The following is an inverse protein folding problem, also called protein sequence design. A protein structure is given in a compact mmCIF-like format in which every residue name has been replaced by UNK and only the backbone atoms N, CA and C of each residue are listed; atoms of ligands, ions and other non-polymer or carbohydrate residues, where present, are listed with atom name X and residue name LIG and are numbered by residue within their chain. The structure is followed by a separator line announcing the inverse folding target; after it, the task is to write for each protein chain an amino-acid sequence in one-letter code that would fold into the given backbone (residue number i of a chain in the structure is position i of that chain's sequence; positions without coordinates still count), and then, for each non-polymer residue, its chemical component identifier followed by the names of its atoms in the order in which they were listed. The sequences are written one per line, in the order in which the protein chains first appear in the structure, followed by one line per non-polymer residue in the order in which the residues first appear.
data_IF_607328572858
#
_entry.id   IF_607328572858
#
_cell.length_a   1.000
_cell.length_b   1.000
_cell.length_c   1.000
_cell.angle_alpha   90.00
_cell.angle_beta   90.00
_cell.angle_gamma   90.00
#
_symmetry.space_group_name_H-M   'P 1'
#
loop_
_entity.id
_entity.type
_entity.pdbx_description
1 polymer ?
#
# COMPACT_ATOMS: atom_id res chain seq x y z
N UNK A 1 -15.67 9.87 -17.93
CA UNK A 1 -16.75 9.77 -16.89
C UNK A 1 -16.18 8.66 -16.34
N UNK A 2 -16.36 8.11 -15.32
CA UNK A 2 -16.98 7.07 -14.31
C UNK A 2 -18.01 6.73 -14.72
N UNK A 3 -17.98 5.32 -14.23
CA UNK A 3 -19.31 4.76 -13.97
C UNK A 3 -19.51 4.59 -12.54
N UNK A 4 -20.75 4.16 -11.89
CA UNK A 4 -21.14 3.55 -10.45
C UNK A 4 -20.60 1.95 -10.44
N UNK A 5 -20.41 1.23 -11.50
CA UNK A 5 -19.84 -0.30 -11.47
C UNK A 5 -18.59 0.30 -11.93
N UNK A 6 -17.97 1.09 -12.56
CA UNK A 6 -16.14 1.28 -12.52
C UNK A 6 -15.71 1.47 -11.22
N UNK A 7 -16.44 2.42 -10.62
CA UNK A 7 -16.02 2.77 -9.02
C UNK A 7 -16.06 1.79 -8.31
N UNK A 8 -17.34 0.95 -8.17
CA UNK A 8 -17.18 -0.48 -7.33
C UNK A 8 -16.34 -1.04 -7.38
N UNK A 9 -15.71 -0.98 -8.89
CA UNK A 9 -14.51 -2.49 -8.90
C UNK A 9 -13.23 -1.64 -8.76
N UNK A 10 -12.91 -0.46 -8.71
CA UNK A 10 -11.75 0.11 -8.54
C UNK A 10 -11.39 0.23 -7.43
N UNK A 11 -12.16 0.62 -6.14
CA UNK A 11 -12.06 0.27 -4.75
C UNK A 11 -11.26 -0.98 -4.35
N UNK A 12 -12.17 -2.52 -4.71
CA UNK A 12 -11.52 -3.10 -4.13
C UNK A 12 -10.03 -3.86 -5.18
N UNK A 13 -10.09 -3.63 -6.44
CA UNK A 13 -9.06 -3.34 -6.96
C UNK A 13 -7.47 -2.86 -6.53
N UNK A 14 -7.62 -1.72 -6.05
CA UNK A 14 -6.55 -0.74 -5.55
C UNK A 14 -6.23 -1.85 -4.06
N UNK A 15 -7.48 -1.77 -3.08
CA UNK A 15 -7.00 -2.57 -1.97
C UNK A 15 -6.07 -3.94 -2.24
N UNK A 16 -6.77 -4.71 -3.03
CA UNK A 16 -5.90 -6.28 -3.77
C UNK A 16 -4.57 -6.14 -3.90
N UNK A 17 -4.70 -4.91 -4.71
CA UNK A 17 -3.31 -4.96 -5.15
C UNK A 17 -2.24 -4.28 -4.54
N UNK A 18 -2.89 -3.24 -3.15
CA UNK A 18 -1.95 -3.31 -2.40
C UNK A 18 -1.75 -4.09 -2.02
N UNK A 19 -2.28 -5.05 -0.78
CA UNK A 19 -2.25 -6.43 -0.29
C UNK A 19 -1.47 -7.20 -0.65
N UNK A 20 -1.48 -7.26 -2.14
CA UNK A 20 -0.54 -8.38 -2.45
C UNK A 20 1.24 -8.05 -2.92
N UNK A 21 0.82 -6.65 -3.05
CA UNK A 21 2.28 -6.05 -2.70
C UNK A 21 3.65 -5.99 -1.37
N UNK A 22 2.68 -6.03 -0.40
CA UNK A 22 2.67 -6.65 0.99
C UNK A 22 3.18 -7.73 1.17
N UNK A 23 2.08 -8.51 0.87
CA UNK A 23 2.57 -10.13 0.81
C UNK A 23 3.80 -10.32 0.03
N UNK A 24 3.93 -10.11 -1.21
CA UNK A 24 4.93 -10.25 -1.77
C UNK A 24 6.33 -9.58 -0.87
N UNK A 25 6.56 -8.73 -0.44
CA UNK A 25 7.69 -7.84 -0.09
C UNK A 25 7.69 -8.76 0.58
N UNK A 26 6.74 -9.28 1.56
CA UNK A 26 7.15 -10.19 3.01
C UNK A 26 7.72 -11.65 2.97
N UNK A 27 7.15 -11.70 1.83
CA UNK A 27 7.47 -13.41 1.35
C UNK A 27 9.15 -13.56 0.74
N UNK A 28 9.41 -12.00 0.23
CA UNK A 28 10.98 -11.78 0.14
C UNK A 28 12.03 -11.82 1.09
N UNK A 29 11.24 -11.11 1.94
CA UNK A 29 12.18 -10.76 3.54
C UNK A 29 12.66 -11.98 4.22
N UNK A 30 11.02 -13.08 4.37
CA UNK A 30 11.16 -14.58 4.79
C UNK A 30 12.07 -15.16 4.74
N UNK A 31 12.33 -15.20 2.96
CA UNK A 31 13.32 -16.02 2.23
C UNK A 31 14.97 -15.25 2.56
N UNK A 32 15.08 -14.26 2.93
CA UNK A 32 16.19 -13.51 3.40
C UNK A 32 16.58 -14.18 4.31
N UNK A 33 15.18 -14.25 5.34
CA UNK A 33 15.59 -14.62 6.55
C UNK A 33 16.48 -16.13 6.84
N UNK A 34 15.61 -16.98 5.91
CA UNK A 34 16.11 -18.20 6.05
C UNK A 34 17.61 -18.57 5.07
N UNK A 35 17.88 -17.30 4.01
CA UNK A 35 19.03 -17.58 3.70
C UNK A 35 20.13 -16.97 4.99
N UNK A 36 20.05 -16.39 5.72
CA UNK A 36 20.80 -15.40 6.37
C UNK A 36 20.92 -16.88 7.80
N UNK A 37 19.76 -17.46 7.66
CA UNK A 37 20.21 -18.66 9.14
C UNK A 37 20.59 -20.00 8.51
N UNK A 38 20.58 -20.15 6.92
CA UNK A 38 21.05 -21.29 6.31
C UNK A 38 22.69 -20.88 6.48
N UNK A 39 23.29 -19.96 6.29
CA UNK A 39 24.91 -19.42 5.74
C UNK A 39 25.02 -19.14 7.21
N UNK A 40 24.60 -19.23 8.20
CA UNK A 40 25.01 -19.26 10.02
C UNK A 40 25.96 -18.05 9.82
N UNK A 41 26.12 -17.07 8.98
CA UNK A 41 26.24 -15.51 9.06
C UNK A 41 25.36 -14.29 9.47
N UNK A 42 25.25 -14.69 10.90
CA UNK A 42 24.24 -13.64 11.52
C UNK A 42 25.13 -12.82 12.22
N UNK A 43 25.09 -11.77 11.27
CA UNK A 43 25.70 -10.15 12.21
C UNK A 43 24.62 -9.27 12.53
N UNK A 44 24.73 -8.27 13.40
CA UNK A 44 23.84 -7.25 13.73
C UNK A 44 23.62 -6.15 12.26
N UNK A 45 23.99 -6.35 11.65
CA UNK A 45 23.30 -5.14 10.31
C UNK A 45 22.50 -5.99 9.73
N UNK A 46 22.69 -7.42 9.62
CA UNK A 46 21.37 -7.87 8.88
C UNK A 46 20.34 -8.15 9.38
N UNK A 47 20.09 -8.20 10.76
CA UNK A 47 18.90 -8.00 11.95
C UNK A 47 19.12 -6.84 11.91
N UNK A 48 19.51 -5.46 11.41
CA UNK A 48 18.95 -4.03 11.45
C UNK A 48 17.94 -4.15 10.36
N UNK A 49 18.71 -4.18 9.18
CA UNK A 49 18.11 -4.08 7.93
C UNK A 49 16.62 -5.23 7.83
N UNK A 50 16.70 -6.39 8.00
CA UNK A 50 15.71 -6.93 8.20
C UNK A 50 14.53 -6.29 9.16
N UNK A 51 15.05 -5.79 10.45
CA UNK A 51 14.07 -4.88 11.53
C UNK A 51 13.26 -3.51 10.73
N UNK A 52 14.39 -2.55 9.53
CA UNK A 52 14.09 -1.56 9.17
C UNK A 52 12.62 -2.37 8.03
N UNK A 53 13.45 -2.89 6.95
CA UNK A 53 12.34 -3.38 6.12
C UNK A 53 10.71 -3.99 6.59
N UNK A 54 10.89 -4.45 8.03
CA UNK A 54 9.59 -5.09 8.58
C UNK A 54 8.85 -3.93 9.09
N UNK A 55 9.33 -3.18 9.73
CA UNK A 55 9.21 -1.66 10.29
C UNK A 55 8.36 -0.68 9.48
N UNK A 56 8.89 -0.82 8.15
CA UNK A 56 8.40 -0.05 7.05
C UNK A 56 6.95 -0.66 6.21
N UNK A 57 7.34 -1.90 5.99
CA UNK A 57 6.10 -3.30 5.86
C UNK A 57 5.02 -3.08 6.55
N UNK A 58 5.28 -2.69 8.01
CA UNK A 58 4.67 -2.37 9.02
C UNK A 58 3.60 -1.04 8.72
N UNK A 59 4.41 0.10 8.35
CA UNK A 59 4.01 1.18 8.16
C UNK A 59 2.90 1.52 6.63
N UNK A 60 3.71 0.62 5.77
CA UNK A 60 2.81 0.12 4.32
C UNK A 60 1.34 -0.15 4.38
N UNK A 61 1.87 -1.12 5.40
CA UNK A 61 0.19 -2.02 5.94
C UNK A 61 -0.77 -1.22 6.49
N UNK A 62 -0.43 -0.36 7.16
CA UNK A 62 -1.42 0.39 8.24
C UNK A 62 -1.44 1.82 7.15
N UNK A 63 -0.98 2.30 6.33
CA UNK A 63 -0.87 3.62 5.62
C UNK A 63 -1.69 2.75 4.42
N UNK A 64 -3.64 3.34 4.49
CA UNK A 64 -4.10 3.10 3.31
C UNK A 64 -3.93 3.76 2.15
N UNK A 65 -3.86 2.80 0.94
CA UNK A 65 -3.48 3.37 0.16
C UNK A 65 -4.66 4.54 -0.18
N UNK A 66 -4.05 5.89 -0.81
CA UNK A 66 -4.50 7.15 -0.79
C UNK A 66 -5.94 6.94 -1.96
N UNK A 67 -7.03 5.93 -1.45
CA UNK A 67 -8.04 6.13 -1.90
C UNK A 67 -9.42 6.50 -1.12
N UNK A 68 -9.62 7.54 -1.70
CA UNK A 68 -11.01 8.33 -0.95
C UNK A 68 -12.26 7.83 -2.16
N UNK A 69 -13.54 7.82 -1.23
CA UNK A 69 -14.87 7.97 -1.75
C UNK A 69 -15.01 9.05 -1.56
N UNK A 70 -15.07 10.03 -2.81
CA UNK A 70 -15.61 11.27 -2.89
C UNK A 70 -16.78 11.43 -3.60
N UNK A 71 -17.68 12.52 -3.07
CA UNK A 71 -19.30 12.66 -3.58
C UNK A 71 -19.57 14.20 -4.34
N UNK A 72 -19.13 13.98 -5.37
CA UNK A 72 -19.32 15.27 -5.84
C UNK A 72 -20.70 16.04 -6.18
N UNK A 73 -21.29 17.12 -5.83
CA UNK A 73 -22.51 17.61 -5.44
C UNK A 73 -22.44 18.56 -6.76
N UNK A 74 -23.47 18.12 -7.62
CA UNK A 74 -23.92 19.34 -8.56
C UNK A 74 -25.55 19.34 -8.74
N UNK A 75 -25.91 20.87 -9.10
CA UNK A 75 -27.37 21.36 -9.08
C UNK A 75 -28.08 20.27 -9.83
N UNK A 76 -28.06 19.18 -10.14
CA UNK A 76 -28.93 17.86 -10.56
C UNK A 76 -28.71 16.92 -10.47
N UNK A 77 -27.61 15.91 -10.50
CA UNK A 77 -27.21 14.99 -10.05
C UNK A 77 -26.24 14.92 -8.80
N UNK A 78 -25.89 13.59 -7.96
CA UNK A 78 -25.07 13.30 -7.13
C UNK A 78 -24.22 12.49 -7.94
N UNK A 79 -22.90 12.75 -7.68
CA UNK A 79 -21.67 11.67 -8.55
C UNK A 79 -21.18 11.61 -7.27
N UNK A 80 -20.75 10.14 -7.57
CA UNK A 80 -19.94 9.22 -6.74
C UNK A 80 -18.25 9.21 -7.24
N UNK A 81 -17.30 9.19 -7.09
CA UNK A 81 -16.00 8.83 -7.22
C UNK A 81 -15.28 8.22 -6.60
N UNK A 82 -14.36 7.22 -6.94
CA UNK A 82 -12.86 7.04 -6.72
C UNK A 82 -11.77 7.72 -6.52
N UNK A 83 -11.32 8.57 -5.75
CA UNK A 83 -10.06 9.10 -6.02
C UNK A 83 -9.06 8.53 -5.60
N UNK A 84 -8.11 8.06 -6.21
CA UNK A 84 -7.00 7.81 -6.22
C UNK A 84 -5.76 8.55 -5.81
N UNK A 85 -4.75 9.42 -5.03
CA UNK A 85 -4.09 10.26 -4.70
C UNK A 85 -2.47 9.65 -4.64
N UNK A 86 -2.06 9.21 -6.12
CA UNK A 86 -0.59 9.04 -6.03
C UNK A 86 0.07 10.07 -4.98
N UNK A 87 1.20 9.79 -4.06
CA UNK A 87 1.49 11.13 -3.43
C UNK A 87 2.92 11.59 -4.44
N UNK A 88 2.43 12.95 -4.73
CA UNK A 88 2.91 14.15 -3.41
C UNK A 88 1.88 15.16 -3.58
N UNK A 89 0.91 15.58 -2.41
CA UNK A 89 1.10 16.91 -2.23
C UNK A 89 2.05 17.87 -1.22
N UNK A 90 3.22 18.22 -1.84
CA UNK A 90 3.61 18.81 -0.57
C UNK A 90 2.76 20.10 -0.16
N UNK A 91 2.53 20.77 0.37
CA UNK A 91 2.00 22.11 0.60
C UNK A 91 2.92 22.36 1.86
N UNK A 92 3.43 23.37 1.15
CA UNK A 92 4.27 24.62 2.16
C UNK A 92 3.16 25.64 1.82
N UNK A 93 3.15 26.34 3.57
CA UNK A 93 2.71 27.51 3.98
C UNK A 93 3.29 28.59 3.96
#
# INVERSE_FOLDING_TARGET
QQTAEECRQLLPHHITKHITQIEGNLAKLTDQLKHIRQENDFNEIDLSHLKEKLTQLSEELHQQPNVSIQQNFTSFINKISVVVSSGKSVNYI
#
